data_IF_687761140511
#
_entry.id   IF_687761140511
#
_cell.length_a   1.000
_cell.length_b   1.000
_cell.length_c   1.000
_cell.angle_alpha   90.00
_cell.angle_beta   90.00
_cell.angle_gamma   90.00
#
_symmetry.space_group_name_H-M   'P 1'
#
loop_
_entity.id
_entity.type
_entity.pdbx_description
1 polymer ?
#
# COMPACT_ATOMS: atom_id res chain seq x y z
N UNK A 1 8.29 3.75 -21.77
CA UNK A 1 8.58 4.37 -19.98
C UNK A 1 8.78 3.12 -19.28
N UNK A 2 9.75 2.82 -18.39
CA UNK A 2 9.50 1.83 -17.39
C UNK A 2 8.70 2.26 -16.31
N UNK A 3 7.68 1.82 -15.79
CA UNK A 3 6.70 1.79 -14.48
C UNK A 3 6.83 1.03 -13.25
N UNK A 4 6.61 1.38 -11.97
CA UNK A 4 6.55 0.60 -11.05
C UNK A 4 5.92 0.92 -10.09
N UNK A 5 4.28 0.34 -9.40
CA UNK A 5 3.49 0.68 -9.38
C UNK A 5 3.12 -0.60 -7.82
N UNK A 6 2.76 0.22 -6.84
CA UNK A 6 2.42 -0.46 -5.55
C UNK A 6 0.89 -0.09 -5.10
N UNK A 7 0.50 -0.94 -4.30
CA UNK A 7 -1.22 -0.79 -3.63
C UNK A 7 -1.06 -1.42 -2.05
N UNK A 8 -1.61 -0.42 -1.02
CA UNK A 8 -1.82 -1.23 -0.16
C UNK A 8 -3.54 -1.43 0.02
N UNK A 9 -3.77 -2.50 0.07
CA UNK A 9 -4.84 -3.40 0.34
C UNK A 9 -5.30 -2.94 2.15
N UNK A 10 -6.33 -2.15 2.29
CA UNK A 10 -7.23 -0.98 3.20
C UNK A 10 -8.34 -2.16 3.45
N UNK A 11 -8.83 -2.83 2.48
CA UNK A 11 -10.15 -3.50 3.15
C UNK A 11 -10.18 -5.01 2.03
N UNK A 12 -10.27 -6.02 2.47
CA UNK A 12 -10.51 -7.78 1.82
C UNK A 12 -11.69 -7.40 0.51
N UNK A 13 -12.71 -6.74 0.96
CA UNK A 13 -14.40 -6.48 0.26
C UNK A 13 -14.74 -8.14 -0.11
N UNK A 14 -15.06 -8.88 1.06
CA UNK A 14 -14.87 -10.27 1.07
C UNK A 14 -16.63 -10.66 0.87
N UNK A 15 -17.07 -11.03 0.07
CA UNK A 15 -18.65 -11.05 -0.27
C UNK A 15 -19.59 -11.18 0.82
N UNK A 16 -19.41 -12.08 1.66
CA UNK A 16 -20.25 -12.59 2.76
C UNK A 16 -19.63 -11.95 3.87
N UNK A 17 -19.09 -10.74 3.88
CA UNK A 17 -18.85 -9.75 4.89
C UNK A 17 -18.93 -8.92 4.58
N UNK A 18 -19.39 -8.15 3.18
CA UNK A 18 -19.35 -6.77 2.52
C UNK A 18 -20.00 -5.70 3.49
N UNK A 19 -19.41 -4.93 3.73
CA UNK A 19 -19.75 -3.52 4.62
C UNK A 19 -19.32 -2.18 3.36
N UNK A 20 -20.26 -1.00 3.64
CA UNK A 20 -19.58 0.27 3.25
C UNK A 20 -18.16 0.74 3.52
N UNK A 21 -17.55 1.40 2.61
CA UNK A 21 -16.51 1.78 3.08
C UNK A 21 -16.47 2.85 4.22
N UNK A 22 -15.46 2.93 5.30
CA UNK A 22 -15.10 3.66 6.10
C UNK A 22 -13.60 3.79 6.36
N UNK A 23 -13.61 5.88 5.71
CA UNK A 23 -12.92 6.71 5.41
C UNK A 23 -11.61 6.41 6.58
N UNK A 24 -12.00 6.37 7.83
CA UNK A 24 -11.04 6.31 9.28
C UNK A 24 -10.69 5.06 9.26
N UNK A 25 -11.17 3.69 9.04
CA UNK A 25 -10.53 2.29 9.42
C UNK A 25 -9.55 1.99 7.76
N UNK A 26 -10.16 2.91 6.57
CA UNK A 26 -8.71 2.72 5.24
C UNK A 26 -7.64 3.46 5.63
N UNK A 27 -7.85 4.71 6.46
CA UNK A 27 -7.06 6.05 6.98
C UNK A 27 -6.15 4.75 7.95
N UNK A 28 -6.29 4.24 9.00
CA UNK A 28 -5.78 3.13 9.64
C UNK A 28 -5.08 2.04 9.01
N UNK A 29 -5.72 1.78 8.39
CA UNK A 29 -4.66 0.41 7.88
C UNK A 29 -3.55 0.69 6.46
N UNK A 30 -4.10 1.90 5.61
CA UNK A 30 -3.03 2.70 5.11
C UNK A 30 -1.95 3.40 6.56
N UNK A 31 -1.91 3.55 7.15
CA UNK A 31 -1.04 4.24 8.14
C UNK A 31 -0.41 3.02 8.83
N UNK A 32 -0.99 2.26 9.48
CA UNK A 32 -0.27 0.86 9.65
C UNK A 32 0.49 0.29 8.17
N UNK A 33 0.47 0.26 7.16
CA UNK A 33 0.93 -0.45 6.20
C UNK A 33 2.57 0.99 5.90
N UNK A 34 2.20 1.92 5.77
CA UNK A 34 3.24 3.16 5.50
C UNK A 34 4.60 2.47 5.67
N UNK A 35 4.79 2.15 7.02
CA UNK A 35 6.41 1.59 7.05
C UNK A 35 6.97 0.84 6.46
N UNK A 36 6.20 -0.15 5.95
CA UNK A 36 6.66 -1.07 5.07
C UNK A 36 6.66 -0.40 3.54
N UNK A 37 6.08 0.33 3.29
CA UNK A 37 5.53 0.65 2.19
C UNK A 37 6.93 1.61 1.27
N UNK A 38 7.32 2.66 3.04
CA UNK A 38 8.73 3.55 2.82
C UNK A 38 9.52 2.60 2.89
N UNK A 39 9.73 1.60 3.15
CA UNK A 39 11.01 0.86 3.29
C UNK A 39 11.09 0.08 1.81
N UNK A 40 10.08 -0.26 1.31
CA UNK A 40 10.33 -0.96 -0.38
C UNK A 40 10.79 -0.04 -1.44
N UNK A 41 9.86 1.05 -0.79
CA UNK A 41 10.21 2.60 -1.89
C UNK A 41 11.67 2.79 -2.15
N UNK A 42 12.33 3.26 -0.53
CA UNK A 42 13.49 3.59 -0.38
C UNK A 42 14.61 2.73 -0.94
N UNK A 43 14.41 1.37 -0.83
CA UNK A 43 15.25 0.08 -1.58
C UNK A 43 14.90 -0.01 -3.03
N UNK A 44 13.70 0.42 -3.42
CA UNK A 44 13.80 0.31 -5.03
C UNK A 44 14.32 1.65 -5.89
N UNK A 45 14.64 2.46 -4.90
CA UNK A 45 14.82 3.86 -5.64
C UNK A 45 16.78 3.53 -5.40
N UNK A 46 16.86 2.94 -4.33
CA UNK A 46 18.89 2.96 -4.14
C UNK A 46 18.77 1.94 -5.42
N UNK A 47 17.87 0.55 -5.74
CA UNK A 47 18.29 -0.19 -6.22
C UNK A 47 18.50 0.50 -7.66
N UNK A 48 17.52 1.08 -8.17
CA UNK A 48 17.27 2.13 -9.63
C UNK A 48 18.57 3.02 -9.50
N UNK A 49 18.99 3.51 -8.72
CA UNK A 49 20.67 4.57 -8.55
C UNK A 49 21.03 3.67 -9.03
N UNK A 50 21.76 2.50 -8.51
CA UNK A 50 23.15 1.48 -8.63
C UNK A 50 23.15 1.25 -9.89
N UNK A 51 21.81 1.43 -10.92
CA UNK A 51 21.99 0.54 -12.33
C UNK A 51 22.86 1.19 -13.52
#
# INVERSE_FOLDING_TARGET
LRVFGLSVITDMCLPDTLKPADINEIIAFANSAQPKLRALVLAVLQHEAAR
#
